data_IF_765686062210
#
_entry.id   IF_765686062210
#
_cell.length_a   1.000
_cell.length_b   1.000
_cell.length_c   1.000
_cell.angle_alpha   90.00
_cell.angle_beta   90.00
_cell.angle_gamma   90.00
#
_symmetry.space_group_name_H-M   'P 1'
#
loop_
_entity.id
_entity.type
_entity.pdbx_description
1 polymer ?
#
# COMPACT_ATOMS: atom_id res chain seq x y z
N UNK A 1 40.37 -69.51 7.34
CA UNK A 1 40.96 -68.31 7.84
C UNK A 1 39.47 -67.06 7.35
N UNK A 2 38.85 -66.48 8.67
CA UNK A 2 39.62 -65.29 8.99
C UNK A 2 39.43 -64.29 8.15
N UNK A 3 38.09 -63.58 8.14
CA UNK A 3 38.08 -62.05 7.97
C UNK A 3 37.05 -61.36 8.61
N UNK A 4 37.04 -60.38 9.59
CA UNK A 4 35.88 -60.12 10.70
C UNK A 4 35.38 -59.04 10.48
N UNK A 5 34.08 -58.96 10.54
CA UNK A 5 32.51 -57.91 10.54
C UNK A 5 33.23 -57.08 11.05
N UNK A 6 33.30 -55.50 10.35
CA UNK A 6 33.12 -54.17 11.16
C UNK A 6 31.99 -53.70 11.53
N UNK A 7 31.72 -53.17 13.03
CA UNK A 7 30.31 -53.21 13.51
C UNK A 7 29.73 -51.93 12.54
N UNK A 8 28.36 -51.65 12.51
CA UNK A 8 27.47 -50.77 11.39
C UNK A 8 27.40 -49.43 12.53
N UNK A 9 27.66 -48.17 12.08
CA UNK A 9 27.29 -46.93 12.48
C UNK A 9 25.85 -47.01 12.78
N UNK A 10 25.52 -46.28 14.06
CA UNK A 10 23.94 -46.08 14.13
C UNK A 10 23.66 -44.29 13.52
N UNK A 11 22.72 -44.35 12.66
CA UNK A 11 22.54 -42.63 12.17
C UNK A 11 22.15 -41.76 13.73
N UNK A 12 23.25 -40.69 13.46
CA UNK A 12 23.10 -39.60 14.36
C UNK A 12 21.52 -38.86 14.01
N UNK A 13 21.12 -38.14 15.21
CA UNK A 13 19.69 -37.78 15.70
C UNK A 13 20.08 -36.28 14.50
N UNK A 14 18.47 -36.22 13.46
CA UNK A 14 18.36 -35.26 12.95
C UNK A 14 18.05 -33.86 13.95
N UNK A 15 19.04 -32.92 13.89
CA UNK A 15 18.56 -31.36 14.58
C UNK A 15 17.91 -30.98 14.02
N UNK A 16 16.81 -30.55 14.57
CA UNK A 16 15.58 -29.60 13.71
C UNK A 16 16.26 -28.14 13.19
N UNK A 17 16.15 -27.63 11.92
CA UNK A 17 16.08 -26.94 11.12
C UNK A 17 15.80 -25.54 11.75
N UNK A 18 16.78 -25.07 12.25
CA UNK A 18 16.86 -23.25 12.64
C UNK A 18 15.99 -22.51 11.46
N UNK A 19 14.40 -22.07 11.54
CA UNK A 19 13.96 -21.27 11.82
C UNK A 19 15.18 -19.76 10.87
N UNK A 20 15.43 -19.60 9.97
CA UNK A 20 16.34 -18.14 9.61
C UNK A 20 15.36 -17.48 9.74
N UNK A 21 15.34 -16.33 11.02
CA UNK A 21 14.45 -15.26 11.12
C UNK A 21 14.83 -14.68 9.53
N UNK A 22 13.39 -13.89 9.04
CA UNK A 22 13.39 -12.81 8.10
C UNK A 22 13.77 -11.85 8.40
N UNK A 23 14.81 -10.99 7.73
CA UNK A 23 15.31 -10.18 7.86
C UNK A 23 14.17 -8.94 7.91
N UNK A 24 13.78 -7.90 9.45
CA UNK A 24 13.40 -6.80 9.67
C UNK A 24 13.49 -6.04 8.50
N UNK A 25 13.13 -5.28 7.71
CA UNK A 25 13.62 -4.51 7.13
C UNK A 25 14.11 -3.14 7.60
N UNK A 26 15.44 -2.95 7.46
CA UNK A 26 15.92 -1.71 8.61
C UNK A 26 15.17 -0.45 7.94
N UNK A 27 15.11 0.54 9.20
CA UNK A 27 14.32 1.59 9.27
C UNK A 27 15.51 2.73 8.36
N UNK A 28 15.13 3.41 7.76
CA UNK A 28 16.71 4.53 7.04
C UNK A 28 17.08 5.21 8.46
N UNK A 29 18.10 5.35 8.29
CA UNK A 29 19.26 6.03 9.09
C UNK A 29 18.99 7.46 9.30
N UNK A 30 18.22 8.01 10.18
CA UNK A 30 18.18 9.30 10.04
C UNK A 30 19.43 10.33 9.93
N UNK A 31 19.54 10.89 8.84
CA UNK A 31 20.05 12.73 8.18
C UNK A 31 19.08 13.10 9.09
N UNK A 32 20.09 14.51 9.47
CA UNK A 32 19.17 15.70 10.30
C UNK A 32 17.94 16.52 9.08
N UNK A 33 16.82 15.94 9.42
CA UNK A 33 15.20 15.63 8.45
C UNK A 33 15.00 16.93 9.00
N UNK A 34 14.65 18.36 8.66
CA UNK A 34 14.05 19.32 8.61
C UNK A 34 11.98 18.83 9.10
N UNK A 35 11.82 18.37 10.41
CA UNK A 35 10.58 18.13 10.62
C UNK A 35 9.88 19.20 11.00
N UNK A 36 8.82 19.46 10.50
CA UNK A 36 7.91 20.43 10.08
C UNK A 36 6.48 20.33 11.52
N UNK A 37 6.53 20.70 12.63
CA UNK A 37 5.12 20.61 13.48
C UNK A 37 3.84 21.28 12.48
N UNK A 38 3.28 20.75 13.01
CA UNK A 38 1.74 22.03 12.64
C UNK A 38 1.85 23.26 13.56
N UNK A 39 1.38 24.00 13.04
CA UNK A 39 1.10 25.27 13.92
C UNK A 39 1.02 25.61 15.13
N UNK A 40 -0.04 24.22 15.41
CA UNK A 40 -0.64 24.32 16.93
C UNK A 40 -0.97 23.06 17.14
N UNK A 41 0.43 21.87 17.34
CA UNK A 41 0.34 20.76 17.64
C UNK A 41 -0.21 20.71 19.32
N UNK A 42 -0.92 19.24 19.15
CA UNK A 42 -1.45 18.78 20.54
C UNK A 42 -0.43 18.23 21.39
N UNK A 43 0.06 18.28 22.83
CA UNK A 43 0.68 18.25 23.37
C UNK A 43 0.86 16.93 23.55
N UNK A 44 -0.75 16.31 23.87
CA UNK A 44 -0.84 14.94 24.12
C UNK A 44 -2.15 14.52 23.32
N UNK A 45 -1.62 13.32 23.17
CA UNK A 45 -3.14 12.60 22.21
C UNK A 45 -3.23 11.07 22.61
N UNK A 46 -4.42 10.83 23.26
CA UNK A 46 -4.85 9.49 23.17
C UNK A 46 -5.83 8.46 21.72
N UNK A 47 -5.06 7.60 21.81
CA UNK A 47 -4.75 6.86 20.40
C UNK A 47 -6.58 6.01 20.85
N UNK A 48 -7.38 6.38 19.74
CA UNK A 48 -8.72 6.27 19.46
C UNK A 48 -8.78 4.80 18.44
N UNK A 49 -9.73 3.61 19.07
CA UNK A 49 -10.23 2.84 17.95
C UNK A 49 -10.42 3.02 16.94
N UNK A 50 -9.56 2.65 15.38
CA UNK A 50 -10.03 3.23 14.47
C UNK A 50 -8.99 4.63 13.68
N UNK A 51 -8.32 4.99 14.62
CA UNK A 51 -7.17 5.64 14.46
C UNK A 51 -5.80 4.92 13.46
N UNK A 52 -5.26 5.89 12.28
CA UNK A 52 -3.39 5.07 12.11
C UNK A 52 -2.87 6.10 12.49
N UNK A 53 -1.91 5.19 12.03
CA UNK A 53 -0.39 6.35 12.19
C UNK A 53 -0.30 7.41 11.36
N UNK A 54 -0.91 7.40 10.44
CA UNK A 54 -0.87 8.49 9.33
C UNK A 54 -1.96 9.58 9.72
N UNK A 55 -2.84 9.22 10.21
CA UNK A 55 -3.92 10.26 10.79
C UNK A 55 -3.24 10.62 12.25
N UNK A 56 -2.68 9.94 13.06
CA UNK A 56 -1.89 10.58 14.39
C UNK A 56 -0.96 11.56 13.78
N UNK A 57 -0.10 11.22 13.15
CA UNK A 57 0.94 11.94 12.77
C UNK A 57 0.74 13.60 12.12
N UNK A 58 -0.63 13.48 10.94
CA UNK A 58 -0.98 14.58 10.81
C UNK A 58 -1.53 15.53 12.10
N UNK A 59 -1.93 14.82 12.93
CA UNK A 59 -2.26 15.97 14.15
C UNK A 59 -0.97 17.07 14.60
N UNK A 60 0.40 16.13 14.58
CA UNK A 60 1.93 16.34 14.99
C UNK A 60 2.52 17.19 13.68
N UNK A 61 2.22 16.71 12.61
CA UNK A 61 3.61 17.12 11.62
C UNK A 61 2.61 17.87 10.71
N UNK A 62 3.37 18.65 9.74
CA UNK A 62 3.15 19.69 8.79
C UNK A 62 3.06 17.93 7.48
N UNK A 63 3.83 17.07 7.63
CA UNK A 63 4.09 16.38 6.79
C UNK A 63 3.95 15.01 7.37
N UNK A 64 3.00 14.27 7.32
CA UNK A 64 2.47 13.34 8.40
C UNK A 64 3.14 11.80 7.89
N UNK A 65 3.80 11.50 6.48
CA UNK A 65 5.15 10.54 6.33
C UNK A 65 5.78 10.46 6.79
N UNK A 66 6.29 11.48 7.79
CA UNK A 66 7.82 11.75 8.20
C UNK A 66 7.64 10.86 9.94
N UNK A 67 6.47 10.20 10.11
CA UNK A 67 6.11 9.92 11.24
C UNK A 67 7.37 9.04 11.58
N UNK A 68 7.88 7.77 10.98
CA UNK A 68 8.91 6.85 11.24
C UNK A 68 10.22 7.70 11.52
N UNK A 69 10.70 9.06 10.85
CA UNK A 69 11.51 9.74 11.32
C UNK A 69 11.82 10.15 12.74
N UNK A 70 10.97 10.28 13.09
CA UNK A 70 10.05 11.07 14.56
C UNK A 70 10.30 9.89 15.85
N UNK A 71 9.39 8.64 15.05
CA UNK A 71 9.53 7.74 16.06
C UNK A 71 10.71 6.43 16.00
N UNK A 72 11.97 6.50 15.03
CA UNK A 72 12.96 6.06 14.71
C UNK A 72 14.08 6.89 15.44
N UNK A 73 14.37 8.03 16.36
CA UNK A 73 14.87 8.65 17.30
C UNK A 73 14.54 7.86 18.80
N UNK A 74 13.47 7.43 18.77
CA UNK A 74 12.70 6.77 20.07
C UNK A 74 13.09 4.85 19.81
N UNK A 75 14.15 4.70 19.30
CA UNK A 75 14.33 3.10 19.18
C UNK A 75 14.60 2.01 20.24
N UNK A 76 15.13 2.82 21.76
CA UNK A 76 14.67 2.49 23.04
C UNK A 76 13.97 2.75 23.55
N UNK A 77 12.99 3.14 23.41
CA UNK A 77 11.26 3.32 24.01
C UNK A 77 10.16 2.63 23.28
N UNK A 78 10.53 2.37 22.29
CA UNK A 78 9.45 2.00 21.16
C UNK A 78 9.88 1.01 20.14
N UNK A 79 10.52 -0.44 20.58
CA UNK A 79 10.92 -1.48 19.53
C UNK A 79 10.10 -1.45 17.91
N UNK A 80 9.12 -1.02 18.44
CA UNK A 80 8.17 -1.42 17.67
C UNK A 80 7.03 0.05 17.28
N UNK A 81 7.18 0.50 16.21
CA UNK A 81 6.28 1.91 15.55
C UNK A 81 4.63 1.02 15.44
N UNK A 82 4.84 -0.10 15.03
CA UNK A 82 3.71 -0.49 14.18
C UNK A 82 2.93 -1.34 15.43
N UNK A 83 3.29 -1.10 16.62
CA UNK A 83 2.49 -1.95 18.14
C UNK A 83 1.93 -0.65 18.53
N UNK A 84 1.13 0.25 18.30
CA UNK A 84 0.43 1.08 18.92
C UNK A 84 -1.10 0.56 19.24
N UNK A 85 -1.55 0.63 20.66
CA UNK A 85 -3.02 0.35 20.68
C UNK A 85 -3.68 1.30 21.08
N UNK A 86 -5.37 1.16 20.86
CA UNK A 86 -6.37 1.91 21.06
C UNK A 86 -6.34 1.84 22.86
N UNK A 87 -6.17 3.64 23.78
CA UNK A 87 -6.01 3.76 24.77
C UNK A 87 -4.69 4.04 24.97
N UNK A 88 -3.78 3.57 24.23
CA UNK A 88 -2.42 4.68 24.79
C UNK A 88 -2.47 6.29 24.54
N UNK A 89 -1.72 7.22 25.19
CA UNK A 89 -1.51 8.19 25.02
C UNK A 89 -0.40 8.23 24.35
N UNK A 90 -0.35 9.07 23.26
CA UNK A 90 1.06 10.12 22.73
C UNK A 90 1.39 11.21 22.97
N UNK A 91 2.81 11.96 23.85
CA UNK A 91 3.10 12.77 24.01
C UNK A 91 4.11 13.48 23.21
N UNK A 92 3.73 14.93 23.02
CA UNK A 92 4.81 15.56 22.09
C UNK A 92 5.66 16.02 22.92
N UNK A 93 7.41 15.05 23.13
CA UNK A 93 8.44 16.03 23.90
C UNK A 93 8.96 16.56 22.90
N UNK A 94 9.12 18.19 23.52
CA UNK A 94 9.85 19.24 23.24
C UNK A 94 11.23 19.46 23.77
N UNK A 95 11.69 18.87 24.68
CA UNK A 95 12.65 19.10 25.53
C UNK A 95 14.07 18.83 24.70
N UNK A 96 13.70 17.94 23.43
CA UNK A 96 15.49 18.08 23.23
C UNK A 96 15.81 18.93 21.41
N UNK A 97 16.53 18.65 21.50
CA UNK A 97 17.21 19.54 20.06
C UNK A 97 15.83 18.84 18.48
N UNK A 98 15.55 18.24 18.76
CA UNK A 98 14.85 17.57 17.82
C UNK A 98 13.36 17.30 18.26
N UNK A 99 12.29 17.57 17.91
CA UNK A 99 11.17 16.96 18.76
C UNK A 99 11.25 15.79 18.57
N UNK A 100 10.30 15.04 19.01
CA UNK A 100 9.89 13.51 19.78
C UNK A 100 8.72 13.33 20.15
N UNK A 101 7.76 12.38 19.64
CA UNK A 101 7.01 11.60 20.20
C UNK A 101 7.05 10.50 20.73
N UNK A 102 6.08 10.38 22.09
CA UNK A 102 6.66 9.41 23.34
C UNK A 102 5.37 8.72 23.49
N UNK A 103 5.47 7.74 24.22
CA UNK A 103 4.46 6.61 24.84
C UNK A 103 4.37 7.18 26.12
N UNK A 104 3.11 7.63 26.96
CA UNK A 104 2.64 7.87 28.02
C UNK A 104 2.91 6.07 28.72
N UNK A 105 3.67 5.78 30.03
CA UNK A 105 3.53 5.14 30.55
C UNK A 105 4.75 3.78 30.05
N UNK A 106 5.02 3.59 29.07
CA UNK A 106 6.30 2.62 28.84
C UNK A 106 7.48 3.49 29.37
N UNK A 107 7.56 3.22 30.75
CA UNK A 107 8.66 4.10 31.71
C UNK A 107 9.85 2.48 31.24
N UNK A 108 11.05 2.67 31.02
CA UNK A 108 11.86 1.83 31.00
C UNK A 108 12.31 0.72 31.95
N UNK A 109 12.36 -0.29 31.61
CA UNK A 109 12.15 -1.39 32.96
C UNK A 109 12.59 -1.42 34.33
N UNK A 110 12.77 -0.09 34.76
CA UNK A 110 12.83 -0.17 36.71
C UNK A 110 11.84 -0.07 37.03
N UNK A 111 11.70 -1.40 38.14
CA UNK A 111 11.12 -2.14 39.30
C UNK A 111 10.94 -0.45 39.96
N UNK A 112 9.64 0.75 39.72
CA UNK A 112 9.25 1.41 40.65
C UNK A 112 9.03 1.16 41.42
N UNK A 113 9.79 1.66 42.70
CA UNK A 113 9.52 1.04 44.00
C UNK A 113 8.29 1.91 44.79
N UNK A 114 7.11 0.71 45.02
CA UNK A 114 6.14 1.31 46.04
C UNK A 114 6.75 1.24 47.04
N UNK A 115 7.10 2.68 47.69
CA UNK A 115 7.23 2.69 49.09
C UNK A 115 5.82 2.68 49.97
N UNK A 116 5.65 2.02 50.63
CA UNK A 116 4.56 2.00 51.04
C UNK A 116 3.20 1.84 51.47
N UNK A 117 3.00 0.56 51.15
CA UNK A 117 2.07 -0.28 51.40
C UNK A 117 1.82 -1.34 51.89
N UNK A 118 1.85 -2.04 53.39
CA UNK A 118 1.33 -3.80 53.48
C UNK A 118 1.38 -4.21 53.18
N UNK A 119 1.18 -4.98 52.39
CA UNK A 119 0.90 -6.69 51.51
C UNK A 119 0.39 -7.21 52.12
N UNK A 120 -1.43 -6.90 52.22
CA UNK A 120 -1.80 -7.80 52.22
C UNK A 120 -2.39 -9.04 51.57
N UNK A 121 -1.74 -10.04 51.84
CA UNK A 121 -1.88 -11.54 50.91
C UNK A 121 -2.74 -11.95 51.00
N UNK A 122 -3.56 -11.63 49.87
CA UNK A 122 -4.67 -12.04 49.65
C UNK A 122 -4.59 -13.20 48.51
N UNK A 123 -5.20 -14.23 48.70
CA UNK A 123 -4.85 -15.64 47.46
C UNK A 123 -5.78 -15.60 46.66
N UNK A 124 -5.43 -14.41 45.67
CA UNK A 124 -6.48 -14.98 44.28
C UNK A 124 -6.46 -16.24 43.34
N UNK A 125 -7.38 -16.53 43.41
CA UNK A 125 -7.61 -17.95 42.56
C UNK A 125 -7.30 -17.32 41.07
N UNK A 126 -6.59 -18.23 39.98
CA UNK A 126 -6.72 -17.80 38.81
C UNK A 126 -7.16 -17.67 37.93
N UNK A 127 -8.08 -16.31 37.72
CA UNK A 127 -9.29 -15.96 36.63
C UNK A 127 -8.30 -15.74 35.34
N UNK A 128 -8.65 -16.59 34.02
CA UNK A 128 -8.03 -16.55 33.03
C UNK A 128 -9.13 -15.51 32.65
N UNK A 129 -8.71 -13.90 32.57
CA UNK A 129 -9.12 -13.07 31.68
C UNK A 129 -8.73 -13.19 30.15
N UNK A 130 -9.71 -13.60 28.94
CA UNK A 130 -9.12 -13.22 28.23
C UNK A 130 -9.72 -12.34 27.24
N UNK A 131 -9.05 -11.04 27.82
CA UNK A 131 -8.98 -10.30 26.97
C UNK A 131 -8.68 -9.98 25.37
N UNK A 132 -10.08 -9.88 24.14
CA UNK A 132 -9.25 -9.91 22.71
C UNK A 132 -8.28 -8.80 23.11
N UNK A 133 -6.78 -9.40 22.11
CA UNK A 133 -6.07 -8.30 22.03
C UNK A 133 -6.24 -7.39 21.01
N UNK A 134 -6.72 -6.13 21.55
CA UNK A 134 -6.90 -5.20 20.49
C UNK A 134 -5.73 -4.87 19.63
N UNK A 135 -6.03 -5.18 18.11
CA UNK A 135 -4.87 -5.24 16.89
C UNK A 135 -4.46 -4.07 16.77
N UNK A 136 -3.20 -3.55 17.13
CA UNK A 136 -2.12 -2.43 17.31
C UNK A 136 -3.14 -1.90 15.34
N UNK A 137 -2.98 -0.22 15.50
CA UNK A 137 -3.25 0.57 14.39
C UNK A 137 -2.09 0.64 13.49
N UNK A 138 -2.76 0.30 12.22
CA UNK A 138 -2.15 0.11 10.89
C UNK A 138 -1.80 1.60 10.88
N UNK A 139 -0.64 1.83 9.91
CA UNK A 139 -0.32 2.66 9.19
C UNK A 139 -1.32 3.69 8.41
N UNK A 140 -2.28 3.07 7.76
CA UNK A 140 -3.49 3.32 7.04
C UNK A 140 -4.80 2.22 6.96
N UNK A 141 -5.65 2.34 6.79
CA UNK A 141 -6.74 1.47 7.35
C UNK A 141 -6.73 0.33 6.65
N UNK A 142 -6.61 -0.73 6.69
CA UNK A 142 -6.43 -1.85 5.75
C UNK A 142 -8.24 -1.62 4.82
N UNK A 143 -8.88 -1.58 5.50
CA UNK A 143 -10.44 -0.88 4.92
C UNK A 143 -10.55 -0.17 4.07
N UNK A 144 -9.90 0.70 4.25
CA UNK A 144 -9.84 2.17 3.39
C UNK A 144 -8.94 1.42 1.74
N UNK A 145 -7.78 0.80 1.90
CA UNK A 145 -7.20 0.39 1.20
C UNK A 145 -7.81 -1.04 0.02
N UNK A 146 -8.37 -2.02 0.84
CA UNK A 146 -8.92 -2.81 0.93
C UNK A 146 -9.91 -2.99 -1.36
N UNK A 147 -10.62 -1.81 -1.08
CA UNK A 147 -11.28 -1.32 -1.98
C UNK A 147 -10.42 -1.72 -3.35
N UNK A 148 -9.23 -0.93 -3.46
CA UNK A 148 -8.24 -0.92 -4.23
C UNK A 148 -7.03 -1.80 -4.96
N UNK A 149 -6.55 -2.41 -3.77
CA UNK A 149 -5.55 -2.99 -3.81
C UNK A 149 -6.16 -4.49 -4.98
N UNK A 150 -7.40 -4.82 -4.88
CA UNK A 150 -8.20 -5.61 -6.07
C UNK A 150 -8.36 -5.25 -7.48
N UNK A 151 -8.73 -4.04 -7.57
CA UNK A 151 -9.35 -3.29 -8.88
C UNK A 151 -8.39 -2.92 -9.92
N UNK A 152 -7.06 -2.61 -9.43
CA UNK A 152 -6.12 -1.75 -10.44
C UNK A 152 -5.07 -3.12 -10.60
N UNK A 153 -5.64 -3.14 -12.45
CA UNK A 153 -4.65 -3.99 -12.74
C UNK A 153 -3.97 -2.99 -13.68
N UNK A 154 -2.78 -2.83 -14.51
CA UNK A 154 -1.86 -2.65 -16.07
C UNK A 154 -1.92 -3.68 -16.55
N UNK A 155 -1.92 -3.58 -17.95
CA UNK A 155 -1.71 -4.44 -18.80
C UNK A 155 -1.18 -4.42 -20.26
N UNK A 156 0.10 -4.25 -20.33
CA UNK A 156 0.86 -4.51 -21.90
C UNK A 156 -0.11 -4.55 -22.77
N UNK A 157 -0.72 -3.87 -23.85
CA UNK A 157 -1.31 -4.12 -24.64
C UNK A 157 -1.15 -4.99 -25.73
N UNK A 158 0.07 -5.91 -26.05
CA UNK A 158 0.08 -7.11 -26.46
C UNK A 158 -0.10 -7.99 -25.29
N UNK A 159 0.46 -8.27 -24.36
CA UNK A 159 -0.39 -8.78 -23.25
C UNK A 159 -1.83 -9.23 -23.38
N UNK A 160 -2.71 -8.08 -23.68
CA UNK A 160 -4.18 -8.27 -23.62
C UNK A 160 -4.52 -8.99 -25.01
N UNK A 161 -3.69 -9.04 -26.27
CA UNK A 161 -3.94 -9.59 -27.03
C UNK A 161 -4.06 -11.09 -27.28
N UNK A 162 -2.88 -11.49 -26.36
CA UNK A 162 -2.67 -12.45 -26.06
C UNK A 162 -2.98 -13.25 -24.85
N UNK A 163 -4.11 -12.65 -24.01
CA UNK A 163 -4.80 -13.03 -22.85
C UNK A 163 -5.90 -14.24 -23.23
N UNK A 164 -5.99 -15.26 -22.47
CA UNK A 164 -6.99 -16.03 -22.75
C UNK A 164 -8.26 -15.46 -22.68
N UNK A 165 -9.48 -15.92 -23.37
CA UNK A 165 -10.79 -15.21 -23.76
C UNK A 165 -11.67 -15.84 -23.75
N UNK A 166 -12.78 -15.18 -22.24
CA UNK A 166 -14.15 -16.27 -22.90
C UNK A 166 -15.03 -15.82 -23.87
N UNK A 167 -15.48 -17.06 -24.49
CA UNK A 167 -15.77 -17.52 -25.70
C UNK A 167 -17.44 -17.53 -25.81
N UNK A 168 -17.62 -18.17 -24.04
CA UNK A 168 -19.10 -18.88 -24.34
C UNK A 168 -19.22 -18.89 -22.76
N UNK A 169 -20.91 -18.56 -22.16
CA UNK A 169 -21.10 -19.03 -20.97
C UNK A 169 -22.40 -20.21 -21.26
N UNK A 170 -21.95 -21.29 -20.46
CA UNK A 170 -23.12 -22.34 -19.96
C UNK A 170 -24.41 -21.95 -20.56
N UNK A 171 -25.47 -22.81 -20.88
CA UNK A 171 -26.85 -22.45 -21.46
C UNK A 171 -26.92 -21.18 -22.18
N UNK A 172 -26.11 -21.14 -23.42
CA UNK A 172 -25.88 -19.32 -23.80
C UNK A 172 -26.21 -18.13 -23.23
N UNK A 173 -25.68 -18.32 -22.13
CA UNK A 173 -25.79 -16.98 -21.39
C UNK A 173 -25.21 -16.03 -22.13
N UNK A 174 -25.26 -14.92 -22.18
CA UNK A 174 -24.30 -13.64 -22.22
C UNK A 174 -24.00 -12.91 -21.02
N UNK A 175 -24.59 -13.17 -20.02
CA UNK A 175 -23.82 -12.45 -18.59
C UNK A 175 -23.96 -13.77 -17.86
N UNK A 176 -22.42 -13.90 -16.87
CA UNK A 176 -22.17 -14.49 -16.33
C UNK A 176 -21.95 -13.96 -14.80
N UNK A 177 -22.66 -14.84 -13.70
CA UNK A 177 -22.71 -14.75 -12.32
C UNK A 177 -21.86 -15.57 -11.99
N UNK A 178 -21.86 -15.11 -10.35
CA UNK A 178 -20.99 -16.27 -9.54
C UNK A 178 -21.82 -17.53 -9.57
N UNK A 179 -20.99 -18.46 -9.79
CA UNK A 179 -21.24 -20.14 -9.70
C UNK A 179 -21.59 -20.46 -11.32
N UNK A 180 -21.49 -18.99 -12.45
CA UNK A 180 -21.87 -19.88 -13.60
C UNK A 180 -20.49 -20.48 -14.48
N UNK A 181 -21.01 -21.02 -15.62
CA UNK A 181 -20.15 -22.08 -16.10
C UNK A 181 -19.55 -20.96 -16.81
N UNK A 182 -18.20 -20.72 -17.56
CA UNK A 182 -17.92 -20.21 -18.43
C UNK A 182 -16.66 -20.79 -19.20
N UNK A 183 -16.92 -20.96 -20.43
CA UNK A 183 -15.83 -21.84 -21.83
C UNK A 183 -14.89 -20.56 -22.03
N UNK A 184 -13.22 -20.75 -22.16
CA UNK A 184 -12.65 -19.80 -22.61
C UNK A 184 -11.15 -20.73 -23.41
N UNK A 185 -10.71 -19.69 -24.16
CA UNK A 185 -9.82 -20.47 -25.29
C UNK A 185 -8.41 -20.05 -25.07
N UNK A 186 -7.49 -20.23 -25.05
CA UNK A 186 -5.89 -19.35 -24.49
C UNK A 186 -5.35 -20.00 -23.59
N UNK A 187 -5.95 -20.68 -22.21
CA UNK A 187 -5.95 -21.17 -21.01
C UNK A 187 -4.69 -22.02 -21.14
N UNK A 188 -3.73 -21.92 -20.51
CA UNK A 188 -2.38 -22.85 -20.08
C UNK A 188 -2.15 -23.67 -18.71
N UNK A 189 -2.42 -24.80 -18.67
CA UNK A 189 -2.04 -26.19 -17.73
C UNK A 189 -1.10 -25.12 -16.52
N UNK A 190 -0.27 -24.84 -17.25
CA UNK A 190 1.15 -24.37 -16.91
C UNK A 190 0.75 -23.26 -15.83
N UNK A 191 0.18 -22.28 -15.79
CA UNK A 191 0.15 -21.39 -14.87
C UNK A 191 -1.02 -21.37 -14.07
N UNK A 192 -1.39 -22.67 -13.75
CA UNK A 192 -2.81 -22.61 -12.63
C UNK A 192 -3.87 -22.76 -12.81
N UNK A 193 -4.26 -22.85 -12.10
CA UNK A 193 -6.16 -22.97 -12.02
C UNK A 193 -6.89 -21.75 -11.90
N UNK A 194 -6.44 -20.90 -11.11
CA UNK A 194 -6.87 -19.61 -10.23
C UNK A 194 -7.06 -18.49 -11.17
N UNK A 195 -7.92 -17.98 -12.02
CA UNK A 195 -7.77 -16.04 -12.95
C UNK A 195 -8.46 -15.50 -12.41
N UNK A 196 -7.78 -14.15 -12.79
CA UNK A 196 -8.59 -12.87 -12.11
C UNK A 196 -9.51 -13.14 -14.05
N UNK A 197 -10.51 -12.37 -14.22
CA UNK A 197 -11.60 -12.30 -14.91
C UNK A 197 -11.21 -10.59 -15.06
N UNK A 198 -10.93 -9.72 -16.15
CA UNK A 198 -11.18 -8.10 -16.29
C UNK A 198 -11.60 -8.07 -17.80
N UNK A 199 -11.88 -6.64 -17.67
CA UNK A 199 -12.06 -5.88 -19.09
C UNK A 199 -11.08 -4.91 -19.45
N UNK A 200 -10.49 -5.40 -21.35
CA UNK A 200 -10.02 -4.46 -21.06
C UNK A 200 -10.62 -2.59 -21.38
N UNK A 201 -10.09 -1.40 -20.24
CA UNK A 201 -10.56 -0.51 -20.42
C UNK A 201 -9.69 0.14 -21.16
N UNK A 202 -9.52 1.98 -20.60
CA UNK A 202 -8.72 2.70 -21.18
C UNK A 202 -7.14 2.80 -21.25
N UNK A 203 -6.50 3.48 -22.33
CA UNK A 203 -4.98 2.70 -22.49
C UNK A 203 -4.83 4.17 -21.83
N UNK A 204 -3.74 3.96 -21.16
CA UNK A 204 -2.93 5.36 -20.34
C UNK A 204 -1.92 5.72 -21.81
N UNK A 205 -1.92 7.49 -22.12
CA UNK A 205 -0.95 7.92 -22.87
C UNK A 205 -0.56 9.08 -21.76
N UNK A 206 1.23 8.96 -22.14
CA UNK A 206 1.95 10.13 -21.45
C UNK A 206 1.62 11.27 -22.13
N UNK A 207 0.85 12.78 -21.09
CA UNK A 207 0.19 13.21 -21.82
C UNK A 207 1.47 14.58 -22.37
N UNK A 208 2.94 14.21 -22.15
CA UNK A 208 3.78 15.53 -22.78
C UNK A 208 4.54 14.31 -24.01
N UNK A 209 4.55 13.17 -23.78
CA UNK A 209 5.97 12.30 -24.94
C UNK A 209 5.00 12.01 -25.60
N UNK A 210 3.07 11.54 -25.50
CA UNK A 210 1.81 10.76 -26.29
C UNK A 210 2.85 9.18 -26.16
N UNK A 211 3.79 8.29 -25.13
CA UNK A 211 4.27 7.80 -24.92
C UNK A 211 2.88 6.62 -24.42
N UNK A 212 2.19 5.25 -25.44
CA UNK A 212 1.21 4.56 -24.65
C UNK A 212 1.66 4.06 -23.45
N UNK A 213 1.66 4.47 -22.31
CA UNK A 213 1.99 3.61 -21.18
C UNK A 213 1.48 2.21 -20.74
N UNK A 214 0.12 1.92 -21.29
CA UNK A 214 0.20 0.40 -20.95
C UNK A 214 -1.88 0.96 -20.64
N UNK A 215 -2.64 -0.33 -20.76
CA UNK A 215 -4.16 -0.13 -21.01
C UNK A 215 -4.68 -0.94 -19.61
N UNK A 216 -5.30 -0.61 -19.02
CA UNK A 216 -6.17 -0.83 -17.44
C UNK A 216 -6.96 -2.02 -17.99
N UNK A 217 -7.15 -2.78 -17.03
CA UNK A 217 -7.70 -4.19 -16.98
C UNK A 217 -8.91 -4.26 -15.78
N UNK A 218 -9.95 -3.69 -16.08
CA UNK A 218 -11.00 -3.75 -15.29
C UNK A 218 -11.07 -4.83 -14.95
N UNK A 219 -11.18 -4.89 -13.58
CA UNK A 219 -11.47 -6.42 -12.40
C UNK A 219 -12.70 -6.48 -12.45
N UNK A 220 -13.45 -7.82 -12.97
CA UNK A 220 -14.71 -8.29 -12.98
C UNK A 220 -15.04 -9.39 -11.56
N UNK A 221 -13.57 -9.99 -11.36
CA UNK A 221 -14.24 -11.09 -11.02
C UNK A 221 -13.09 -12.49 -10.82
N UNK A 222 -13.31 -13.80 -10.43
CA UNK A 222 -12.71 -14.05 -10.20
C UNK A 222 -13.29 -15.69 -10.84
N UNK A 223 -12.22 -16.74 -11.46
CA UNK A 223 -12.68 -17.63 -12.27
C UNK A 223 -11.65 -18.74 -11.73
N UNK A 224 -12.06 -19.98 -11.71
CA UNK A 224 -11.53 -21.48 -11.29
C UNK A 224 -11.63 -22.18 -12.57
N UNK A 225 -10.30 -23.16 -13.31
CA UNK A 225 -10.32 -23.91 -14.60
C UNK A 225 -10.46 -25.06 -13.39
N UNK A 226 -12.27 -26.02 -14.31
CA UNK A 226 -12.22 -27.44 -14.00
C UNK A 226 -11.99 -27.90 -14.87
N UNK A 227 -11.84 -27.85 -15.61
CA UNK A 227 -10.97 -28.98 -16.94
C UNK A 227 -10.89 -28.07 -18.19
N UNK A 228 -9.22 -28.39 -18.55
CA UNK A 228 -8.06 -27.88 -19.35
C UNK A 228 -9.02 -28.59 -20.79
N UNK A 229 -8.18 -27.78 -21.99
CA UNK A 229 -8.06 -28.16 -23.15
C UNK A 229 -8.11 -26.82 -24.27
N UNK A 230 -8.38 -27.31 -25.56
CA UNK A 230 -8.53 -26.52 -26.75
C UNK A 230 -9.83 -25.35 -26.50
N UNK A 231 -10.40 -25.71 -25.37
CA UNK A 231 -11.90 -24.64 -24.89
C UNK A 231 -11.98 -25.36 -23.41
N UNK A 232 -11.39 -24.43 -22.35
CA UNK A 232 -11.44 -24.47 -20.97
C UNK A 232 -12.69 -24.37 -20.60
N UNK A 233 -13.06 -25.01 -19.41
CA UNK A 233 -13.77 -24.75 -18.95
C UNK A 233 -13.92 -24.07 -17.08
N UNK A 234 -14.91 -23.11 -16.91
CA UNK A 234 -14.15 -22.48 -15.69
C UNK A 234 -15.54 -22.28 -15.14
N UNK A 235 -15.78 -22.60 -13.96
CA UNK A 235 -16.55 -21.91 -12.80
C UNK A 235 -16.18 -20.02 -12.13
N UNK A 236 -17.14 -19.44 -12.46
CA UNK A 236 -16.89 -17.99 -11.65
C UNK A 236 -17.27 -18.00 -10.47
N UNK A 237 -15.88 -17.93 -9.67
CA UNK A 237 -16.17 -18.28 -8.08
C UNK A 237 -16.93 -16.79 -7.16
N UNK A 238 -16.12 -15.53 -8.20
CA UNK A 238 -16.94 -14.03 -7.87
C UNK A 238 -16.90 -13.34 -9.35
N UNK A 239 -18.23 -12.81 -9.63
CA UNK A 239 -18.21 -11.32 -9.95
C UNK A 239 -18.62 -10.28 -9.25
N UNK A 240 -17.88 -9.20 -9.28
CA UNK A 240 -18.35 -7.94 -8.98
C UNK A 240 -18.85 -7.10 -9.75
N UNK A 241 -18.62 -7.23 -11.46
CA UNK A 241 -19.32 -6.68 -12.17
C UNK A 241 -19.78 -8.04 -13.03
N UNK A 242 -20.67 -7.18 -14.21
CA UNK A 242 -21.17 -8.34 -15.28
C UNK A 242 -20.00 -8.87 -15.72
N UNK A 243 -19.71 -10.37 -16.47
CA UNK A 243 -18.66 -10.98 -17.13
C UNK A 243 -19.05 -11.57 -18.50
N UNK A 244 -18.83 -11.39 -19.30
CA UNK A 244 -19.56 -11.03 -20.64
C UNK A 244 -18.29 -12.17 -21.81
N UNK A 245 -19.01 -12.57 -22.72
CA UNK A 245 -18.60 -13.19 -23.52
C UNK A 245 -17.01 -12.16 -24.35
N UNK A 246 -15.65 -11.68 -23.93
CA UNK A 246 -15.30 -11.36 -24.71
C UNK A 246 -14.20 -10.71 -23.73
N UNK A 247 -14.69 -10.97 -22.49
CA UNK A 247 -13.70 -10.69 -21.68
C UNK A 247 -12.44 -11.58 -21.35
N UNK A 248 -11.20 -10.85 -20.33
CA UNK A 248 -9.85 -11.99 -20.49
C UNK A 248 -9.81 -12.85 -19.38
N UNK A 249 -8.90 -13.06 -18.88
CA UNK A 249 -8.38 -13.65 -17.77
C UNK A 249 -7.03 -13.39 -18.08
N UNK A 250 -6.51 -12.90 -16.73
CA UNK A 250 -5.07 -13.06 -16.14
C UNK A 250 -4.71 -13.65 -15.20
N UNK A 251 -3.66 -14.81 -15.08
CA UNK A 251 -3.05 -15.07 -13.81
C UNK A 251 -3.45 -14.48 -12.59
N UNK A 252 -3.96 -15.34 -11.28
CA UNK A 252 -4.17 -14.91 -10.25
C UNK A 252 -2.76 -14.44 -9.34
N UNK A 253 -2.60 -12.92 -9.85
CA UNK A 253 -0.86 -12.98 -8.68
C UNK A 253 -1.44 -12.61 -7.40
N UNK A 254 -0.27 -12.89 -6.48
CA UNK A 254 -1.04 -12.39 -5.12
C UNK A 254 -0.92 -11.12 -4.84
N UNK A 255 -1.35 -10.66 -3.89
CA UNK A 255 -1.67 -8.83 -3.48
C UNK A 255 -0.56 -8.38 -2.93
N UNK A 256 0.10 -7.21 -3.46
CA UNK A 256 1.22 -7.04 -3.30
C UNK A 256 1.23 -6.73 -1.72
N UNK A 257 1.78 -6.86 -1.00
CA UNK A 257 1.65 -6.76 0.63
C UNK A 257 2.50 -5.10 0.47
N UNK A 258 1.72 -4.21 1.14
CA UNK A 258 1.79 -2.50 1.45
C UNK A 258 2.88 -3.00 2.33
N UNK A 259 3.68 -2.02 2.15
CA UNK A 259 5.31 -1.21 3.11
C UNK A 259 4.40 -0.73 3.94
N UNK A 260 4.48 -1.00 5.39
CA UNK A 260 3.63 -0.52 6.54
C UNK A 260 4.51 1.09 6.95
N UNK A 261 5.80 1.40 6.01
CA UNK A 261 6.23 2.37 6.28
C UNK A 261 6.32 2.92 5.03
N UNK A 262 5.93 4.43 5.28
CA UNK A 262 5.81 5.59 4.23
C UNK A 262 7.45 6.05 3.94
N UNK A 263 8.28 6.63 2.78
CA UNK A 263 9.04 6.83 2.23
C UNK A 263 9.03 7.97 1.34
N UNK A 264 10.13 8.54 1.06
CA UNK A 264 10.44 9.19 -0.08
C UNK A 264 10.90 8.33 -1.18
N UNK A 265 10.94 9.04 -2.22
CA UNK A 265 11.81 8.38 -3.62
C UNK A 265 13.35 8.42 -3.51
N UNK A 266 14.18 7.45 -3.72
CA UNK A 266 15.34 7.43 -3.63
C UNK A 266 15.95 8.97 -5.03
N UNK A 267 15.30 8.48 -5.61
CA UNK A 267 15.30 9.12 -7.53
C UNK A 267 14.70 10.41 -7.09
N UNK A 268 15.17 11.46 -7.92
CA UNK A 268 14.46 12.60 -8.31
C UNK A 268 13.01 11.82 -9.22
N UNK A 269 11.38 12.28 -8.80
CA UNK A 269 10.56 12.00 -9.47
C UNK A 269 9.79 12.92 -10.20
N UNK A 270 9.63 13.07 -11.49
CA UNK A 270 9.09 14.07 -12.18
C UNK A 270 7.80 13.60 -12.97
N UNK A 271 6.65 13.31 -12.27
CA UNK A 271 5.73 12.87 -13.19
C UNK A 271 4.27 13.96 -13.07
N UNK A 272 3.18 12.91 -13.60
CA UNK A 272 1.78 13.61 -13.68
C UNK A 272 0.57 12.46 -13.15
N UNK A 273 -0.58 13.25 -12.29
CA UNK A 273 -1.64 12.76 -12.66
C UNK A 273 -2.54 12.15 -14.20
N UNK A 274 -2.50 11.36 -14.31
CA UNK A 274 -2.87 11.30 -16.12
C UNK A 274 -4.01 10.42 -15.58
N UNK A 275 -4.66 9.63 -14.70
CA UNK A 275 -5.88 9.55 -14.69
C UNK A 275 -6.80 9.16 -13.06
N UNK A 276 -7.78 8.92 -12.91
CA UNK A 276 -8.17 8.98 -11.67
C UNK A 276 -9.02 7.43 -11.46
N UNK A 277 -10.07 7.06 -10.18
CA UNK A 277 -10.46 6.03 -10.18
C UNK A 277 -11.98 5.42 -11.24
N UNK A 278 -11.98 6.42 -11.74
CA UNK A 278 -13.55 6.71 -12.43
C UNK A 278 -13.44 7.68 -13.70
N UNK A 279 -13.50 7.26 -15.26
CA UNK A 279 -13.47 8.07 -15.94
C UNK A 279 -14.48 9.19 -16.13
N UNK A 280 -15.55 8.94 -15.47
CA UNK A 280 -16.58 9.87 -14.48
C UNK A 280 -16.05 11.20 -14.40
N UNK A 281 -15.19 11.04 -13.67
CA UNK A 281 -14.94 12.03 -12.45
C UNK A 281 -13.33 13.30 -13.04
N UNK A 282 -13.67 14.38 -13.45
CA UNK A 282 -12.31 15.01 -13.09
C UNK A 282 -11.63 15.68 -12.35
N UNK A 283 -12.29 15.46 -10.93
CA UNK A 283 -11.62 15.51 -9.77
C UNK A 283 -11.45 14.25 -8.67
N UNK A 284 -10.89 14.47 -7.94
CA UNK A 284 -10.32 13.32 -7.10
C UNK A 284 -9.72 13.74 -5.55
N UNK A 285 -10.79 13.34 -4.23
CA UNK A 285 -10.82 13.98 -3.22
C UNK A 285 -9.43 13.10 -2.65
N UNK A 286 -9.25 13.32 -0.96
CA UNK A 286 -8.88 12.13 -0.22
C UNK A 286 -9.44 11.02 -0.02
N UNK A 287 -8.14 9.66 -0.26
CA UNK A 287 -8.71 7.91 -0.24
C UNK A 287 -9.08 8.04 -1.70
N UNK A 288 -8.57 8.93 -3.09
CA UNK A 288 -9.37 8.15 -4.27
C UNK A 288 -8.16 7.91 -4.66
N UNK A 289 -8.28 6.54 -5.72
CA UNK A 289 -6.80 6.40 -6.59
C UNK A 289 -6.65 7.27 -7.36
N UNK A 290 -5.42 7.40 -7.96
CA UNK A 290 -4.85 8.27 -9.04
C UNK A 290 -4.13 7.44 -10.04
N UNK A 291 -3.77 7.57 -11.51
CA UNK A 291 -2.59 6.91 -12.19
C UNK A 291 -1.50 7.96 -12.15
N UNK A 292 -0.55 7.54 -12.29
CA UNK A 292 1.16 8.70 -11.99
C UNK A 292 1.42 7.69 -13.61
N UNK A 293 1.89 8.98 -14.53
CA UNK A 293 2.84 8.07 -15.51
C UNK A 293 4.25 8.06 -15.17
N UNK A 294 4.69 7.37 -13.78
CA UNK A 294 6.06 7.32 -13.69
C UNK A 294 5.79 5.81 -13.46
N UNK A 295 6.45 4.81 -13.29
CA UNK A 295 6.52 3.30 -12.68
C UNK A 295 7.97 3.24 -12.13
N UNK A 296 8.32 1.86 -12.48
CA UNK A 296 9.61 1.03 -11.80
C UNK A 296 10.62 1.37 -12.71
N UNK A 297 10.56 1.75 -13.92
CA UNK A 297 11.56 2.22 -14.63
C UNK A 297 12.52 3.67 -14.24
N UNK A 298 10.72 4.39 -13.52
CA UNK A 298 11.55 5.64 -13.39
C UNK A 298 11.78 5.60 -11.38
N UNK A 299 11.91 4.39 -11.06
CA UNK A 299 12.58 4.27 -9.46
C UNK A 299 11.18 4.66 -8.75
N UNK A 300 10.10 4.29 -8.91
CA UNK A 300 8.91 4.14 -8.26
C UNK A 300 8.54 2.71 -7.77
N UNK A 301 8.86 2.77 -5.99
CA UNK A 301 8.54 2.11 -5.39
C UNK A 301 7.21 1.59 -4.57
N UNK A 302 6.71 0.71 -4.15
CA UNK A 302 5.49 0.55 -3.52
C UNK A 302 5.37 1.08 -1.76
N UNK A 303 5.00 2.06 -1.44
CA UNK A 303 5.09 3.16 -0.04
C UNK A 303 5.61 4.54 -0.38
N UNK A 304 6.00 4.85 -1.38
CA UNK A 304 6.44 5.93 -1.65
C UNK A 304 5.77 7.06 -1.72
N UNK A 305 6.28 7.78 -0.79
CA UNK A 305 5.37 9.55 -0.89
C UNK A 305 6.00 10.11 -1.77
N UNK A 306 4.75 10.97 -2.76
CA UNK A 306 5.37 12.41 -3.81
C UNK A 306 4.06 12.81 -3.27
N UNK A 307 4.76 14.54 -3.23
CA UNK A 307 3.54 15.96 -3.22
C UNK A 307 2.87 16.12 -4.57
N UNK A 308 1.84 16.41 -4.51
CA UNK A 308 1.04 16.86 -5.44
C UNK A 308 1.26 18.45 -5.46
N UNK A 309 1.36 19.20 -6.51
CA UNK A 309 1.37 20.33 -7.43
C UNK A 309 0.34 20.82 -8.17
N UNK A 310 0.01 21.95 -7.93
CA UNK A 310 -0.77 22.43 -9.11
C UNK A 310 -0.04 23.12 -10.13
N UNK A 311 -0.65 22.30 -11.40
CA UNK A 311 0.29 23.61 -12.75
C UNK A 311 -0.90 24.61 -12.95
N UNK A 312 -0.14 25.81 -12.41
CA UNK A 312 -1.29 27.28 -12.57
C UNK A 312 -1.60 27.36 -13.96
N UNK A 313 -0.12 27.21 -14.97
CA UNK A 313 -0.07 27.46 -16.38
C UNK A 313 0.95 28.73 -16.30
N UNK A 314 0.68 29.35 -17.14
CA UNK A 314 1.36 30.94 -17.38
C UNK A 314 0.90 32.25 -17.39
N UNK A 315 1.39 33.20 -16.84
CA UNK A 315 0.43 34.39 -17.17
C UNK A 315 1.11 35.39 -18.20
N UNK A 316 0.60 36.20 -18.97
CA UNK A 316 1.49 37.59 -19.61
C UNK A 316 1.24 38.52 -18.55
N UNK A 317 2.28 38.82 -18.46
CA UNK A 317 2.74 40.09 -17.17
C UNK A 317 2.36 40.89 -18.14
N UNK A 318 1.26 41.81 -17.65
CA UNK A 318 0.74 43.06 -17.73
C UNK A 318 1.46 44.58 -18.52
N UNK A 319 2.80 44.28 -18.35
CA UNK A 319 3.64 45.32 -18.70
C UNK A 319 3.58 45.05 -20.75
N UNK A 320 4.35 46.14 -21.01
CA UNK A 320 4.39 46.68 -22.16
C UNK A 320 5.52 45.45 -22.91
N UNK A 321 5.93 44.76 -22.09
CA UNK A 321 7.01 43.48 -22.56
C UNK A 321 6.31 42.57 -23.13
N UNK A 322 4.81 42.22 -22.64
CA UNK A 322 4.17 40.89 -23.10
C UNK A 322 4.87 39.67 -22.68
N UNK A 323 5.93 39.72 -21.64
CA UNK A 323 6.32 38.60 -21.33
C UNK A 323 5.18 37.66 -20.71
N UNK A 324 5.61 36.29 -21.45
CA UNK A 324 5.19 34.84 -20.74
C UNK A 324 5.72 34.73 -19.03
N UNK A 325 5.14 34.93 -17.94
CA UNK A 325 5.72 34.23 -16.80
C UNK A 325 5.05 33.19 -16.50
N UNK A 326 5.83 31.72 -16.25
CA UNK A 326 5.38 30.60 -15.62
C UNK A 326 4.88 31.20 -13.95
N UNK A 327 3.68 30.85 -13.57
CA UNK A 327 3.56 31.00 -11.88
C UNK A 327 4.22 29.77 -11.21
N UNK A 328 4.62 30.26 -10.09
CA UNK A 328 5.04 28.83 -9.27
C UNK A 328 4.61 27.92 -8.75
N UNK A 329 4.97 26.53 -8.90
CA UNK A 329 4.43 25.42 -8.35
C UNK A 329 4.17 25.32 -7.05
N UNK A 330 2.59 25.52 -6.45
CA UNK A 330 1.65 25.20 -5.12
C UNK A 330 1.42 23.69 -5.12
N UNK A 331 2.44 23.30 -3.89
CA UNK A 331 2.10 22.11 -3.44
C UNK A 331 0.91 22.24 -2.60
N UNK A 332 0.16 21.24 -2.76
CA UNK A 332 -1.09 21.39 -2.03
C UNK A 332 -1.82 19.65 -1.61
N UNK A 333 -1.22 18.92 -1.58
CA UNK A 333 -1.68 17.25 -1.14
C UNK A 333 0.14 16.78 -1.43
N UNK A 334 -0.58 15.17 -1.06
CA UNK A 334 0.65 14.09 -0.68
C UNK A 334 -0.56 13.00 -1.27
N UNK A 335 0.43 11.85 -2.32
CA UNK A 335 -0.28 10.58 -2.84
C UNK A 335 1.37 9.54 -1.90
N UNK A 336 0.47 8.50 -2.28
CA UNK A 336 1.05 7.59 -1.37
C UNK A 336 0.95 6.30 -2.83
N UNK A 337 2.26 6.13 -3.33
CA UNK A 337 2.05 5.18 -4.42
C UNK A 337 1.89 3.88 -3.97
N UNK A 338 0.87 3.18 -4.06
CA UNK A 338 0.36 1.40 -3.49
C UNK A 338 0.45 -0.05 -4.23
N UNK A 339 0.95 0.45 -5.77
CA UNK A 339 0.88 -0.49 -6.70
C UNK A 339 2.10 0.17 -8.18
N UNK A 340 3.15 -0.65 -8.43
CA UNK A 340 3.89 0.06 -9.54
C UNK A 340 4.14 -1.04 -10.38
N UNK A 341 3.55 -0.75 -11.71
CA UNK A 341 3.89 -1.08 -13.03
C UNK A 341 5.02 -1.35 -13.47
N UNK A 342 5.48 -1.14 -14.91
CA UNK A 342 6.76 -0.71 -15.50
C UNK A 342 6.85 0.50 -15.53
N UNK A 343 5.77 1.26 -16.44
CA UNK A 343 5.53 2.93 -16.91
C UNK A 343 4.54 3.16 -16.01
N UNK A 344 3.99 3.23 -15.58
CA UNK A 344 2.66 3.06 -14.48
C UNK A 344 2.65 3.01 -13.11
N UNK A 345 2.43 4.07 -11.84
CA UNK A 345 2.26 3.55 -11.08
C UNK A 345 0.39 4.25 -10.38
N UNK A 346 -0.09 3.09 -9.55
CA UNK A 346 -1.55 3.65 -8.42
C UNK A 346 -0.52 3.76 -7.50
N UNK A 347 -1.31 5.46 -7.28
CA UNK A 347 -1.03 6.36 -5.73
C UNK A 347 -2.33 6.25 -5.26
N UNK A 348 -2.83 6.48 -4.07
CA UNK A 348 -3.53 7.06 -3.10
C UNK A 348 -3.63 8.17 -2.56
N UNK A 349 -4.52 9.06 -3.15
CA UNK A 349 -4.54 10.82 -2.40
C UNK A 349 -4.89 10.73 -0.69
N UNK A 350 -3.47 10.80 0.19
CA UNK A 350 -3.73 10.71 1.05
C UNK A 350 -4.08 12.28 1.62
N UNK A 351 -3.67 12.91 1.56
CA UNK A 351 -4.22 14.67 1.74
C UNK A 351 -3.92 15.18 0.70
N UNK A 352 -5.52 16.02 0.70
CA UNK A 352 -5.50 17.22 -0.49
C UNK A 352 -6.24 18.96 0.38
N UNK A 353 -5.53 19.49 -0.12
CA UNK A 353 -6.36 20.96 0.57
C UNK A 353 -7.75 21.66 -0.60
N UNK A 354 -6.79 20.68 -1.76
CA UNK A 354 -8.26 20.93 -3.19
C UNK A 354 -8.18 19.49 -3.60
N UNK A 355 -9.15 20.03 -4.69
CA UNK A 355 -9.09 18.26 -5.46
C UNK A 355 -8.18 18.22 -5.96
N UNK A 356 -7.82 17.35 -6.63
CA UNK A 356 -6.88 16.90 -7.47
C UNK A 356 -7.36 16.73 -8.67
N UNK A 357 -6.38 17.19 -10.16
CA UNK A 357 -7.16 16.66 -11.37
C UNK A 357 -6.07 16.25 -12.54
N UNK A 358 -6.69 15.46 -13.11
CA UNK A 358 -5.53 15.17 -14.20
C UNK A 358 -4.72 16.27 -14.87
N UNK A 359 -3.28 15.72 -15.01
CA UNK A 359 -2.27 16.44 -15.09
C UNK A 359 -1.87 17.52 -14.18
N UNK A 360 -2.47 17.52 -13.01
CA UNK A 360 -1.16 18.02 -11.68
C UNK A 360 -0.05 17.33 -11.61
N UNK A 361 0.98 17.70 -11.29
CA UNK A 361 2.53 17.28 -11.24
C UNK A 361 2.29 16.90 -10.20
N UNK A 362 3.41 15.38 -9.66
CA UNK A 362 3.71 15.10 -8.67
C UNK A 362 5.68 15.31 -9.03
N UNK A 363 6.14 15.63 -7.71
CA UNK A 363 7.60 15.70 -7.20
C UNK A 363 7.67 14.87 -6.19
N UNK A 364 9.18 14.57 -5.72
CA UNK A 364 9.24 14.13 -4.27
C UNK A 364 9.17 14.81 -3.27
N UNK A 365 8.36 14.85 -1.96
CA UNK A 365 8.16 15.37 -1.06
C UNK A 365 9.45 16.06 -0.49
N UNK A 366 9.32 17.62 -0.27
CA UNK A 366 10.19 18.30 0.42
C UNK A 366 10.56 18.22 2.10
#
# INVERSE_FOLDING_TARGET
MKDAAAPAATPDAATPPQETGGAEPALPTAGATDIKLQDNPPSRYTVKRGDTLWGISGRFLKNPWKWPEIWGMNKDEIKNPHLIYPGEVIVLDLSGATPRLRLEGVSDGGLSRWSGYELQVSKLEPRVRSTALSAAIPTISAKDLAPFLSRSLVVDPETVALAPKIVAGADTRVVLSANDTAFAVGVQQSKGSFWNVFRPGRIFIDPDTKEMLGREAVYLGDAQVESFGEVAALRILQARQEISTGDRLAVMSELPTLPNVPRAPERKVHGKVIAGSSDALSEFGPLSMVVLNRGARDGLEPGQVLSLYRNQGTVTAGDVSGRVLRLPLQEYGLVMVYRVFNKVSFALVMSASRSVHVNDIVHNPS
#
